data_IF_195252181252
#
_entry.id   IF_195252181252
#
_cell.length_a   1.000
_cell.length_b   1.000
_cell.length_c   1.000
_cell.angle_alpha   90.00
_cell.angle_beta   90.00
_cell.angle_gamma   90.00
#
_symmetry.space_group_name_H-M   'P 1'
#
loop_
_entity.id
_entity.type
_entity.pdbx_description
1 polymer ?
#
# COMPACT_ATOMS: atom_id res chain seq x y z
N UNK A 1 -24.29 -2.39 -15.81
CA UNK A 1 -23.49 -3.20 -15.10
C UNK A 1 -23.56 -3.71 -14.07
N UNK A 2 -23.93 -4.80 -13.74
CA UNK A 2 -24.00 -5.15 -12.31
C UNK A 2 -22.69 -5.07 -11.52
N UNK A 3 -22.44 -4.46 -10.08
CA UNK A 3 -21.26 -4.76 -9.61
C UNK A 3 -21.44 -5.66 -8.34
N UNK A 4 -20.61 -6.36 -7.64
CA UNK A 4 -20.53 -7.23 -6.66
C UNK A 4 -20.26 -6.62 -5.28
N UNK A 5 -19.22 -5.12 -5.44
CA UNK A 5 -19.05 -4.31 -4.06
C UNK A 5 -19.36 -3.39 -4.16
N UNK A 6 -19.63 -2.70 -2.78
CA UNK A 6 -20.41 -1.40 -2.29
C UNK A 6 -19.02 -0.84 -1.95
N UNK A 7 -18.59 0.23 -2.36
CA UNK A 7 -17.95 0.97 -1.78
C UNK A 7 -18.03 1.81 -0.54
N UNK A 8 -17.37 1.49 1.08
CA UNK A 8 -17.47 2.31 1.80
C UNK A 8 -17.25 3.19 1.92
N UNK A 9 -17.48 4.55 2.17
CA UNK A 9 -17.27 6.12 2.62
C UNK A 9 -16.00 5.85 4.36
N UNK A 10 -15.24 6.08 4.14
CA UNK A 10 -14.06 6.43 5.45
C UNK A 10 -14.23 7.86 5.65
N UNK A 11 -13.84 8.04 7.04
CA UNK A 11 -14.03 9.03 7.82
C UNK A 11 -12.44 9.80 7.29
N UNK A 12 -12.63 10.90 6.85
CA UNK A 12 -11.52 12.17 6.10
C UNK A 12 -11.24 12.63 7.47
N UNK A 13 -9.72 12.65 7.48
CA UNK A 13 -8.96 13.60 8.85
C UNK A 13 -7.81 14.72 8.37
N UNK A 14 -7.24 15.19 9.51
CA UNK A 14 -6.46 16.43 8.82
C UNK A 14 -5.23 15.50 8.38
N UNK A 15 -4.85 15.87 7.11
CA UNK A 15 -3.36 15.21 6.72
C UNK A 15 -2.40 14.94 8.09
N UNK A 16 -1.51 13.88 7.73
CA UNK A 16 -0.33 13.35 8.78
C UNK A 16 1.00 13.62 8.03
N UNK A 17 1.70 14.20 7.56
CA UNK A 17 2.68 14.28 7.06
C UNK A 17 3.65 13.57 7.32
N UNK A 18 4.56 12.86 6.99
CA UNK A 18 5.52 11.46 7.32
C UNK A 18 6.70 12.18 7.74
N UNK A 19 6.96 11.91 8.81
CA UNK A 19 8.02 11.76 9.80
C UNK A 19 9.03 11.08 10.10
N UNK A 20 10.39 11.38 10.00
CA UNK A 20 11.64 10.40 9.79
C UNK A 20 11.41 10.39 11.29
N UNK A 21 11.84 8.71 11.44
CA UNK A 21 12.00 8.20 13.04
C UNK A 21 11.16 7.56 13.45
N UNK A 22 10.22 7.31 12.90
CA UNK A 22 8.78 6.57 13.04
C UNK A 22 9.11 5.32 12.72
N UNK A 23 8.45 4.03 13.19
CA UNK A 23 8.41 2.54 13.27
C UNK A 23 8.54 2.53 11.67
N UNK A 24 9.29 1.54 11.07
CA UNK A 24 8.84 1.15 9.40
C UNK A 24 7.89 0.17 9.38
N UNK A 25 6.88 -0.38 8.65
CA UNK A 25 6.47 -1.63 8.39
C UNK A 25 7.28 -2.83 7.72
N UNK A 26 7.00 -3.82 8.16
CA UNK A 26 7.29 -5.03 7.36
C UNK A 26 6.77 -5.58 6.14
N UNK A 27 7.57 -5.57 5.05
CA UNK A 27 6.93 -6.21 3.74
C UNK A 27 6.70 -7.54 3.52
N UNK A 28 6.29 -8.38 3.41
CA UNK A 28 6.44 -9.45 3.01
C UNK A 28 5.71 -10.12 1.65
N UNK A 29 6.42 -10.64 0.55
CA UNK A 29 5.88 -10.82 -0.27
C UNK A 29 4.81 -12.32 0.36
N UNK A 30 3.23 -12.72 -0.47
CA UNK A 30 3.10 -14.21 0.27
C UNK A 30 2.58 -14.56 -1.03
N UNK A 31 2.38 -14.20 -2.76
CA UNK A 31 1.79 -14.95 -3.51
C UNK A 31 2.69 -14.08 -4.70
N UNK A 32 2.99 -14.67 -5.95
CA UNK A 32 3.37 -14.38 -7.33
C UNK A 32 3.17 -15.26 -8.19
N UNK A 33 2.38 -14.78 -9.43
CA UNK A 33 1.77 -15.27 -10.51
C UNK A 33 1.18 -14.54 -11.50
N UNK A 34 1.58 -15.05 -12.67
CA UNK A 34 1.54 -14.35 -13.88
C UNK A 34 0.32 -14.92 -14.01
N UNK A 35 -0.70 -13.93 -14.95
CA UNK A 35 -1.69 -13.86 -15.15
C UNK A 35 -1.94 -14.58 -16.71
N UNK A 36 -2.69 -15.83 -16.44
CA UNK A 36 -2.87 -16.13 -18.27
C UNK A 36 -3.86 -15.73 -19.11
N UNK A 37 -4.93 -14.98 -17.94
CA UNK A 37 -6.25 -14.18 -19.28
C UNK A 37 -5.30 -12.74 -18.91
N UNK A 38 -4.34 -12.55 -18.99
CA UNK A 38 -3.87 -10.97 -18.91
C UNK A 38 -2.28 -10.84 -19.04
N UNK A 39 -1.67 -11.35 -20.32
CA UNK A 39 -0.74 -11.40 -20.91
C UNK A 39 0.42 -10.35 -20.53
N UNK A 40 1.46 -10.62 -20.11
CA UNK A 40 2.60 -9.73 -19.61
C UNK A 40 2.15 -8.71 -18.45
N UNK A 41 1.39 -9.43 -17.52
CA UNK A 41 1.28 -9.02 -16.55
C UNK A 41 1.18 -10.00 -15.08
N UNK A 42 1.40 -9.63 -13.83
CA UNK A 42 1.96 -10.48 -12.65
C UNK A 42 0.59 -10.15 -11.57
N UNK A 43 0.68 -11.01 -10.91
CA UNK A 43 -0.80 -10.53 -9.37
C UNK A 43 1.29 -11.13 -8.34
N UNK A 44 1.30 -10.11 -7.62
CA UNK A 44 1.73 -10.07 -6.52
C UNK A 44 1.37 -9.76 -5.09
N UNK A 45 1.19 -10.55 -3.97
CA UNK A 45 0.61 -10.39 -2.94
C UNK A 45 1.50 -9.62 -2.12
N UNK A 46 1.34 -8.81 -1.01
CA UNK A 46 2.15 -8.10 -0.38
C UNK A 46 1.49 -8.08 1.43
N UNK A 47 1.96 -8.88 1.95
CA UNK A 47 1.30 -8.21 3.31
C UNK A 47 2.59 -7.38 4.04
N UNK A 48 1.73 -6.55 4.76
CA UNK A 48 2.29 -5.29 5.31
C UNK A 48 1.73 -5.28 6.50
N UNK A 49 3.09 -5.45 7.31
CA UNK A 49 2.52 -5.29 9.35
C UNK A 49 2.95 -4.16 9.91
N UNK A 50 2.06 -3.41 10.13
CA UNK A 50 2.67 -2.00 10.72
C UNK A 50 2.78 -2.00 12.38
N UNK A 51 3.83 -2.14 12.69
CA UNK A 51 3.67 -1.54 14.36
C UNK A 51 3.11 -0.76 14.74
N UNK A 52 2.94 -0.84 16.05
CA UNK A 52 2.03 0.61 16.39
C UNK A 52 3.18 2.07 16.39
N UNK A 53 2.35 2.82 15.72
CA UNK A 53 2.90 4.16 14.79
C UNK A 53 3.82 4.33 14.43
N UNK A 54 4.03 2.93 13.38
CA UNK A 54 4.32 3.05 12.29
C UNK A 54 4.13 3.84 10.96
N UNK A 55 5.01 4.51 10.12
CA UNK A 55 4.61 5.26 9.23
C UNK A 55 5.35 4.40 7.56
N UNK A 56 5.40 4.61 6.77
CA UNK A 56 5.49 4.44 5.72
C UNK A 56 5.53 5.70 4.63
N UNK A 57 7.46 5.72 4.69
CA UNK A 57 7.90 7.18 3.60
C UNK A 57 7.12 7.30 2.31
N UNK A 58 6.63 8.18 1.73
CA UNK A 58 5.92 8.80 0.54
C UNK A 58 6.41 7.87 -0.79
N UNK A 59 5.97 7.39 -1.64
CA UNK A 59 6.30 6.20 -2.27
C UNK A 59 5.32 5.89 -3.49
N UNK A 60 5.87 5.56 -4.54
CA UNK A 60 5.18 4.92 -6.04
C UNK A 60 5.06 3.16 -6.02
N UNK A 61 4.90 2.82 -6.49
CA UNK A 61 4.67 1.06 -6.96
C UNK A 61 5.14 0.52 -8.28
N UNK A 62 5.75 0.91 -9.09
CA UNK A 62 6.15 0.69 -10.45
C UNK A 62 5.33 0.44 -11.60
N UNK A 63 4.08 1.26 -11.30
CA UNK A 63 3.11 1.20 -12.55
C UNK A 63 1.67 0.10 -11.73
N UNK A 64 2.21 -0.58 -10.71
CA UNK A 64 0.81 -1.21 -10.43
C UNK A 64 -0.15 -0.97 -10.32
N UNK A 65 -1.21 -1.40 -10.22
CA UNK A 65 -2.91 -1.40 -9.93
C UNK A 65 -2.48 -2.27 -8.50
N UNK A 66 -3.63 -1.72 -7.57
CA UNK A 66 -3.11 -2.18 -6.41
C UNK A 66 -4.60 -2.30 -5.43
N UNK A 67 -4.92 -3.39 -5.20
CA UNK A 67 -6.10 -3.64 -4.34
C UNK A 67 -5.53 -3.88 -3.09
N UNK A 68 -6.24 -2.93 -1.88
CA UNK A 68 -5.76 -3.17 -0.58
C UNK A 68 -6.89 -3.20 0.30
N UNK A 69 -6.90 -4.59 1.57
CA UNK A 69 -7.30 -5.02 2.15
C UNK A 69 -6.95 -4.81 3.32
N UNK A 70 -7.45 -4.25 4.79
CA UNK A 70 -7.02 -4.19 6.02
C UNK A 70 -7.77 -5.21 6.42
N UNK A 71 -6.92 -6.25 6.95
CA UNK A 71 -6.84 -7.53 7.20
C UNK A 71 -7.08 -7.09 9.52
N UNK A 72 -6.37 -6.38 9.95
CA UNK A 72 -6.55 -5.92 11.21
C UNK A 72 -6.02 -4.48 11.94
N UNK A 73 -6.98 -4.00 13.02
CA UNK A 73 -6.22 -2.85 13.09
C UNK A 73 -6.57 -1.95 12.66
N UNK A 74 -6.84 -0.74 12.13
CA UNK A 74 -6.94 0.51 11.80
C UNK A 74 -5.64 1.12 11.30
N UNK A 75 -5.64 1.69 9.43
CA UNK A 75 -4.88 2.62 8.67
C UNK A 75 -5.43 3.51 8.61
N UNK A 76 -4.02 4.92 8.54
CA UNK A 76 -4.63 5.97 7.64
C UNK A 76 -3.86 5.51 6.05
N UNK A 77 -4.92 6.24 5.56
CA UNK A 77 -4.11 6.25 3.86
C UNK A 77 -4.35 7.87 3.13
N UNK A 78 -3.57 8.04 2.59
CA UNK A 78 -3.86 8.96 1.30
C UNK A 78 -3.49 8.68 0.36
N UNK A 79 -4.13 9.14 -0.92
CA UNK A 79 -3.37 9.04 -2.23
C UNK A 79 -3.56 10.06 -3.19
N UNK A 80 -2.24 10.81 -3.48
CA UNK A 80 -2.10 11.61 -4.73
C UNK A 80 -2.56 13.08 -3.73
N UNK A 81 -3.51 14.03 -4.23
CA UNK A 81 -4.19 14.64 -2.81
C UNK A 81 -5.12 14.78 -2.76
N UNK A 82 -5.84 13.33 -2.49
CA UNK A 82 -7.08 13.08 -1.96
C UNK A 82 -7.03 13.39 -0.15
N UNK A 83 -8.16 13.05 0.13
CA UNK A 83 -7.91 13.57 1.59
C UNK A 83 -7.23 12.02 2.38
N UNK A 84 -6.37 12.15 3.58
CA UNK A 84 -6.18 11.68 4.45
C UNK A 84 -7.41 10.64 4.82
N UNK A 85 -7.94 9.22 5.02
CA UNK A 85 -8.82 8.39 5.13
C UNK A 85 -8.42 7.70 6.77
N UNK A 86 -9.07 7.19 7.30
CA UNK A 86 -9.07 6.10 8.47
C UNK A 86 -9.76 4.84 8.16
N UNK A 87 -9.10 3.61 7.48
CA UNK A 87 -9.69 2.61 7.12
C UNK A 87 -9.54 1.47 8.30
N UNK A 88 -11.09 1.07 8.77
CA UNK A 88 -10.79 0.34 9.95
C UNK A 88 -10.47 -1.22 8.98
N UNK A 89 -10.55 -2.42 10.02
CA UNK A 89 -10.48 -4.03 9.64
C UNK A 89 -11.62 -4.28 8.73
N UNK A 90 -11.23 -4.97 7.79
CA UNK A 90 -12.07 -5.45 6.80
C UNK A 90 -12.93 -4.26 5.78
N UNK A 91 -11.83 -2.52 5.84
CA UNK A 91 -11.90 -1.79 4.71
C UNK A 91 -11.21 -2.24 3.78
N UNK A 92 -11.51 -1.41 2.78
CA UNK A 92 -10.21 -1.67 1.73
C UNK A 92 -10.02 -0.16 0.64
N UNK A 93 -9.25 -0.25 0.06
CA UNK A 93 -9.09 0.86 -1.17
C UNK A 93 -8.34 0.24 -2.53
N UNK A 94 -8.53 1.02 -3.68
CA UNK A 94 -7.52 0.61 -4.48
C UNK A 94 -6.90 1.74 -4.91
N UNK A 95 -5.52 2.08 -5.71
CA UNK A 95 -4.47 2.62 -6.17
C UNK A 95 -4.68 2.73 -7.66
N UNK A 96 -4.69 3.00 -8.31
CA UNK A 96 -4.14 3.23 -10.21
C UNK A 96 -2.94 3.43 -10.39
N UNK A 97 -2.64 2.34 -11.66
CA UNK A 97 -1.33 2.78 -11.76
C UNK A 97 -0.57 4.25 -11.72
N UNK A 98 0.50 4.48 -11.38
CA UNK A 98 0.49 6.18 -10.84
C UNK A 98 0.84 6.53 -9.81
N UNK A 99 -0.39 5.94 -9.14
CA UNK A 99 -0.41 6.73 -7.54
C UNK A 99 0.64 7.38 -7.23
N UNK A 100 0.76 8.36 -5.99
CA UNK A 100 1.74 8.45 -5.27
C UNK A 100 1.00 7.98 -4.06
N UNK A 101 1.99 7.37 -3.49
CA UNK A 101 0.92 6.82 -1.94
C UNK A 101 1.80 7.32 -0.89
N UNK A 102 1.02 8.88 -0.29
CA UNK A 102 1.53 9.94 0.77
C UNK A 102 0.99 9.56 1.96
N UNK A 103 0.33 8.69 2.25
CA UNK A 103 0.35 8.15 3.75
C UNK A 103 -0.44 6.80 3.78
N UNK A 104 0.71 6.17 4.43
CA UNK A 104 0.61 4.47 4.74
C UNK A 104 0.85 4.49 6.02
N UNK A 105 0.31 4.69 7.11
CA UNK A 105 0.87 4.90 8.55
C UNK A 105 -0.75 4.30 9.58
N UNK A 106 -0.27 3.19 10.57
CA UNK A 106 -0.91 3.20 11.74
C UNK A 106 -1.94 3.92 12.14
N UNK A 107 -2.68 3.57 12.37
CA UNK A 107 -3.58 4.85 12.92
C UNK A 107 -3.36 4.93 14.50
N UNK A 108 -3.29 3.42 15.18
CA UNK A 108 -2.74 3.23 15.99
C UNK A 108 -1.28 3.69 16.68
N UNK A 109 -0.95 3.69 18.07
CA UNK A 109 0.67 4.34 18.55
C UNK A 109 0.53 3.30 19.62
N UNK A 110 -0.31 2.42 20.07
CA UNK A 110 -0.47 1.41 20.94
C UNK A 110 -0.75 -0.14 20.07
N UNK A 111 -1.58 0.16 19.41
CA UNK A 111 -1.95 -1.68 18.48
C UNK A 111 -1.33 -1.76 16.94
N UNK A 112 -0.87 -2.66 16.93
CA UNK A 112 -0.39 -3.27 15.29
C UNK A 112 -1.50 -2.96 14.40
N UNK A 113 -1.29 -2.70 13.27
CA UNK A 113 -2.14 -3.22 12.21
C UNK A 113 -1.56 -4.12 10.73
N UNK A 114 -2.26 -4.66 10.18
CA UNK A 114 -2.04 -5.84 8.63
C UNK A 114 -2.83 -5.06 7.91
N UNK A 115 -2.26 -4.80 6.39
CA UNK A 115 -2.63 -4.94 5.61
C UNK A 115 -2.36 -6.36 4.11
N UNK A 116 -2.87 -6.43 3.34
CA UNK A 116 -2.63 -7.19 1.78
C UNK A 116 -3.07 -6.35 0.94
N UNK A 117 -1.78 -6.08 0.19
CA UNK A 117 -1.88 -5.30 -1.18
C UNK A 117 -1.77 -6.56 -1.49
N UNK A 118 -2.52 -6.32 -2.79
CA UNK A 118 -2.93 -7.54 -4.06
C UNK A 118 -2.52 -6.75 -5.23
N UNK A 119 -1.21 -6.66 -6.12
CA UNK A 119 -0.56 -5.67 -6.86
C UNK A 119 -0.70 -6.51 -8.31
N UNK A 120 -0.85 -5.68 -9.45
CA UNK A 120 -1.33 -6.49 -11.03
C UNK A 120 -0.01 -5.13 -11.57
N UNK A 121 1.18 -6.07 -11.98
CA UNK A 121 2.22 -4.83 -12.37
C UNK A 121 2.25 -5.80 -13.84
N UNK A 122 3.45 -4.91 -14.44
CA UNK A 122 3.93 -5.27 -16.12
C UNK A 122 5.04 -7.14 -15.85
N UNK A 123 4.95 -7.91 -16.16
CA UNK A 123 6.16 -8.76 -15.34
C UNK A 123 7.35 -8.44 -15.64
N UNK A 124 7.25 -7.54 -16.84
CA UNK A 124 9.50 -7.00 -17.00
C UNK A 124 9.57 -6.17 -15.20
N UNK A 125 8.85 -5.86 -14.99
CA UNK A 125 8.55 -4.80 -13.80
C UNK A 125 9.37 -5.73 -12.50
N UNK A 126 8.23 -6.61 -12.14
CA UNK A 126 9.04 -7.76 -11.11
C UNK A 126 10.31 -8.64 -11.31
N UNK A 127 10.40 -9.18 -12.65
CA UNK A 127 11.76 -9.76 -13.35
C UNK A 127 12.96 -8.85 -13.21
N UNK A 128 12.96 -7.34 -13.74
CA UNK A 128 13.80 -6.65 -13.50
C UNK A 128 14.18 -5.77 -12.52
N UNK A 129 13.42 -5.54 -11.19
CA UNK A 129 13.57 -4.84 -10.58
C UNK A 129 13.04 -5.63 -8.98
N UNK A 130 12.50 -6.50 -9.79
CA UNK A 130 12.35 -7.35 -7.63
C UNK A 130 11.01 -6.55 -7.45
N UNK A 131 11.28 -6.95 -5.71
CA UNK A 131 10.85 -5.86 -4.42
C UNK A 131 10.85 -4.13 -4.62
N UNK A 132 12.23 -4.08 -5.19
CA UNK A 132 12.41 -2.81 -5.02
C UNK A 132 11.84 -1.61 -6.27
N UNK A 133 11.55 -2.16 -6.82
CA UNK A 133 10.48 -2.07 -7.55
C UNK A 133 8.86 -1.93 -7.75
N UNK A 134 8.46 -2.13 -6.95
CA UNK A 134 6.97 -2.57 -6.03
C UNK A 134 7.05 -1.39 -5.31
N UNK A 135 7.68 -0.94 -4.69
CA UNK A 135 7.79 -0.12 -3.12
C UNK A 135 9.20 0.52 -3.46
N UNK A 136 8.61 2.57 -4.29
CA UNK A 136 9.61 2.97 -4.73
C UNK A 136 9.61 4.39 -4.11
N UNK A 137 10.34 4.40 -3.02
CA UNK A 137 10.21 5.73 -1.90
C UNK A 137 10.21 6.78 -2.76
N UNK A 138 10.12 7.97 -2.45
CA UNK A 138 10.36 9.43 -3.15
C UNK A 138 12.08 9.31 -2.60
N UNK A 139 12.68 10.09 -3.70
CA UNK A 139 13.77 10.21 -3.73
C UNK A 139 14.57 10.98 -2.54
N UNK A 140 13.59 11.96 -1.47
CA UNK A 140 14.01 12.37 -0.49
C UNK A 140 14.42 11.15 0.57
N UNK A 141 13.57 9.78 0.55
CA UNK A 141 13.39 9.12 1.58
C UNK A 141 14.66 8.22 0.66
N UNK A 142 15.29 7.83 -0.34
CA UNK A 142 15.73 6.76 -0.62
C UNK A 142 16.45 6.06 0.27
N UNK A 143 17.41 7.02 1.22
CA UNK A 143 17.78 6.09 2.32
C UNK A 143 17.55 5.60 3.40
N UNK A 144 15.81 5.47 3.23
CA UNK A 144 15.54 4.40 4.17
C UNK A 144 15.27 3.09 3.48
N UNK A 145 15.22 1.60 4.46
CA UNK A 145 14.97 0.83 3.92
C UNK A 145 14.16 -0.11 5.10
N UNK A 146 12.82 -0.40 4.20
CA UNK A 146 11.91 -1.40 4.47
C UNK A 146 12.17 -2.39 5.11
N UNK A 147 11.50 -3.01 6.01
CA UNK A 147 11.81 -4.32 7.07
C UNK A 147 11.14 -5.39 5.93
#
# INVERSE_FOLDING_TARGET
MATIYQPQEYQAIDDVPYQRGRPLPTVTPVFQNKLPNSPGKTAVGLLVDFPPDASTPPHTHGGAAISVFVIKGTVLNKMNDGPTRVIPAGGSWFEAPGCHHRTSDNYSTTEPAQILATMVVDTKVVEEGGMAALVVLDPEYADIRLG
#
